data_IF_608233472238
#
_entry.id   IF_608233472238
#
_cell.length_a   1.000
_cell.length_b   1.000
_cell.length_c   1.000
_cell.angle_alpha   90.00
_cell.angle_beta   90.00
_cell.angle_gamma   90.00
#
_symmetry.space_group_name_H-M   'P 1'
#
loop_
_entity.id
_entity.type
_entity.pdbx_description
1 polymer ?
#
# COMPACT_ATOMS: atom_id res chain seq x y z
N UNK A 1 -36.15 -8.78 2.04
CA UNK A 1 -35.01 -9.95 2.91
C UNK A 1 -35.69 -10.45 4.05
N UNK A 2 -35.76 -11.29 4.19
CA UNK A 2 -36.07 -12.57 4.82
C UNK A 2 -35.09 -12.16 6.45
N UNK A 3 -36.34 -11.75 7.43
CA UNK A 3 -35.81 -11.59 8.86
C UNK A 3 -34.99 -13.07 8.70
N UNK A 4 -33.92 -13.03 9.34
CA UNK A 4 -32.60 -14.39 9.89
C UNK A 4 -33.66 -14.74 11.55
N UNK A 5 -33.97 -16.18 11.35
CA UNK A 5 -34.82 -16.69 12.65
C UNK A 5 -34.02 -16.51 13.41
N UNK A 6 -33.47 -15.95 14.76
CA UNK A 6 -32.54 -16.38 15.51
C UNK A 6 -32.59 -17.62 16.25
N UNK A 7 -33.21 -18.59 16.17
CA UNK A 7 -33.24 -20.07 16.51
C UNK A 7 -32.40 -20.57 15.11
N UNK A 8 -32.58 -20.33 13.66
CA UNK A 8 -31.73 -21.14 12.82
C UNK A 8 -30.47 -21.17 12.72
N UNK A 9 -29.43 -22.63 12.98
CA UNK A 9 -28.85 -22.74 13.01
C UNK A 9 -27.88 -22.62 11.74
N UNK A 10 -26.73 -22.35 11.39
CA UNK A 10 -26.01 -22.04 10.56
C UNK A 10 -24.48 -22.95 10.82
N UNK A 11 -24.74 -23.69 9.60
CA UNK A 11 -23.41 -24.75 9.08
C UNK A 11 -22.67 -24.41 8.54
N UNK A 12 -21.22 -24.61 8.73
CA UNK A 12 -19.89 -24.48 8.17
C UNK A 12 -18.97 -25.75 7.93
N UNK A 13 -18.51 -25.75 6.76
CA UNK A 13 -17.00 -26.83 6.40
C UNK A 13 -16.78 -26.65 7.69
N UNK A 14 -15.54 -25.55 7.57
CA UNK A 14 -14.14 -25.14 8.87
C UNK A 14 -14.65 -24.07 9.61
N UNK A 15 -13.92 -23.79 10.46
CA UNK A 15 -13.66 -22.11 11.38
C UNK A 15 -12.07 -21.76 10.72
N UNK A 16 -11.79 -20.52 10.66
CA UNK A 16 -10.66 -20.15 10.50
C UNK A 16 -10.05 -19.23 11.68
N UNK A 17 -9.67 -19.25 12.51
CA UNK A 17 -9.41 -18.29 13.44
C UNK A 17 -8.28 -17.30 13.60
N UNK A 18 -8.49 -16.00 13.90
CA UNK A 18 -7.05 -15.46 13.43
C UNK A 18 -7.15 -14.22 14.37
N UNK A 19 -6.07 -14.35 15.13
CA UNK A 19 -5.71 -13.70 16.48
C UNK A 19 -5.22 -12.19 15.78
N UNK A 20 -5.47 -11.33 15.78
CA UNK A 20 -5.61 -9.87 15.06
C UNK A 20 -4.20 -9.48 16.03
N UNK A 21 -4.24 -9.65 17.37
CA UNK A 21 -3.42 -8.59 18.36
C UNK A 21 -1.94 -9.78 17.71
N UNK A 22 -1.95 -10.63 17.06
CA UNK A 22 -0.07 -11.31 16.83
C UNK A 22 0.06 -11.16 15.48
N UNK A 23 -0.84 -10.06 15.05
CA UNK A 23 -0.31 -9.39 13.44
C UNK A 23 0.85 -8.63 13.25
N UNK A 24 1.65 -8.48 12.79
CA UNK A 24 2.71 -7.98 12.54
C UNK A 24 2.39 -6.62 11.49
N UNK A 25 3.16 -5.41 11.21
CA UNK A 25 3.13 -4.60 9.86
C UNK A 25 3.47 -5.71 9.37
N UNK A 26 3.56 -5.63 7.89
CA UNK A 26 3.44 -6.70 6.50
C UNK A 26 3.56 -5.99 5.28
N UNK A 27 4.22 -6.35 4.29
CA UNK A 27 3.98 -5.84 3.15
C UNK A 27 4.38 -6.86 2.04
N UNK A 28 3.75 -6.80 1.30
CA UNK A 28 3.33 -7.88 -0.27
C UNK A 28 4.42 -7.65 -1.02
N UNK A 29 5.15 -7.96 -1.71
CA UNK A 29 6.50 -7.77 -2.89
C UNK A 29 5.72 -8.34 -4.13
N UNK A 30 5.71 -8.23 -5.28
CA UNK A 30 5.09 -8.11 -6.71
C UNK A 30 5.40 -9.78 -6.55
N UNK A 31 4.84 -10.47 -7.01
CA UNK A 31 3.49 -10.22 -8.14
C UNK A 31 2.49 -10.78 -7.44
N UNK A 32 2.54 -11.19 -6.01
CA UNK A 32 1.00 -12.09 -5.72
C UNK A 32 1.19 -11.80 -4.35
N UNK A 33 -0.40 -11.82 -3.30
CA UNK A 33 -0.44 -11.43 -2.42
C UNK A 33 0.40 -12.04 -1.10
N UNK A 34 0.23 -13.14 -1.42
CA UNK A 34 0.76 -14.62 -0.77
C UNK A 34 2.48 -14.03 -0.56
N UNK A 35 3.31 -13.42 -1.74
CA UNK A 35 4.35 -12.91 -1.40
C UNK A 35 4.90 -11.91 -0.46
N UNK A 36 4.38 -12.17 1.12
CA UNK A 36 4.26 -11.09 2.12
C UNK A 36 5.43 -11.26 2.84
N UNK A 37 5.82 -10.52 3.45
CA UNK A 37 6.98 -10.39 4.77
C UNK A 37 6.81 -9.70 5.90
N UNK A 38 7.27 -9.38 7.04
CA UNK A 38 6.99 -8.35 7.88
C UNK A 38 8.01 -7.52 7.41
N UNK A 39 7.86 -6.01 7.83
CA UNK A 39 8.85 -5.06 7.69
C UNK A 39 10.16 -4.97 7.99
N UNK A 40 10.41 -5.98 9.26
CA UNK A 40 11.41 -6.18 10.12
C UNK A 40 11.83 -7.13 9.44
N UNK A 41 11.81 -8.67 8.62
CA UNK A 41 11.94 -9.66 7.64
C UNK A 41 12.57 -9.25 6.89
N UNK A 42 12.14 -8.02 5.73
CA UNK A 42 12.45 -7.47 4.79
C UNK A 42 13.65 -6.75 5.12
N UNK A 43 13.34 -6.00 6.16
CA UNK A 43 14.43 -4.88 6.36
C UNK A 43 15.89 -5.74 6.91
N UNK A 44 15.88 -6.87 7.61
CA UNK A 44 17.01 -7.79 8.06
C UNK A 44 17.63 -8.82 6.87
N UNK A 45 16.68 -9.04 5.50
CA UNK A 45 16.86 -10.07 4.66
C UNK A 45 17.09 -9.22 3.19
N UNK A 46 17.03 -8.37 3.11
CA UNK A 46 16.74 -7.01 2.09
C UNK A 46 17.35 -7.61 0.76
N UNK A 47 18.52 -7.98 0.36
CA UNK A 47 19.65 -8.07 -0.75
C UNK A 47 18.84 -9.42 -1.19
N UNK A 48 18.61 -10.77 -0.24
CA UNK A 48 18.72 -12.54 -0.31
C UNK A 48 16.66 -12.03 -0.89
N UNK A 49 15.87 -11.41 -0.26
CA UNK A 49 14.20 -11.11 -0.82
C UNK A 49 14.00 -10.46 -1.81
N UNK A 50 14.83 -9.15 -2.15
CA UNK A 50 14.41 -8.28 -3.47
C UNK A 50 15.48 -9.09 -4.58
N UNK A 51 16.28 -9.77 -4.27
CA UNK A 51 16.63 -10.41 -5.43
C UNK A 51 16.44 -11.76 -6.33
N UNK A 52 15.38 -12.68 -5.02
CA UNK A 52 14.08 -13.79 -5.32
C UNK A 52 13.22 -12.89 -6.18
N UNK A 53 12.55 -11.66 -5.94
CA UNK A 53 11.37 -10.97 -6.69
C UNK A 53 12.23 -10.69 -7.68
N UNK A 54 13.44 -9.90 -8.41
CA UNK A 54 13.74 -9.87 -9.43
C UNK A 54 14.09 -11.23 -10.18
N UNK A 55 14.41 -12.35 -9.42
CA UNK A 55 14.21 -13.86 -10.39
C UNK A 55 13.19 -14.20 -11.30
N UNK A 56 11.86 -14.00 -10.31
CA UNK A 56 10.58 -14.04 -10.59
C UNK A 56 9.90 -13.22 -11.41
N UNK A 57 10.22 -12.22 -11.43
CA UNK A 57 9.94 -10.92 -12.29
C UNK A 57 10.16 -11.43 -13.76
N UNK A 58 11.99 -11.62 -13.68
CA UNK A 58 12.24 -12.46 -15.39
C UNK A 58 11.83 -13.45 -15.64
N UNK A 59 11.02 -14.34 -14.47
CA UNK A 59 10.68 -15.28 -15.43
C UNK A 59 9.01 -14.88 -15.74
N UNK A 60 7.80 -14.26 -14.76
CA UNK A 60 6.93 -13.50 -15.11
C UNK A 60 6.87 -12.72 -16.34
N UNK A 61 7.93 -12.13 -16.50
CA UNK A 61 7.90 -11.23 -17.85
C UNK A 61 8.28 -11.59 -19.13
N UNK A 62 8.40 -13.14 -18.75
CA UNK A 62 9.10 -13.64 -20.18
C UNK A 62 10.20 -13.34 -20.88
N UNK A 63 11.35 -12.77 -19.90
CA UNK A 63 12.62 -11.99 -20.60
C UNK A 63 12.21 -10.83 -21.14
N UNK A 64 11.44 -9.85 -21.27
CA UNK A 64 11.04 -8.89 -21.78
C UNK A 64 11.20 -7.83 -20.87
N UNK A 65 10.68 -7.83 -19.60
CA UNK A 65 10.63 -7.27 -18.66
C UNK A 65 11.75 -7.50 -17.70
N UNK A 66 12.78 -6.08 -17.45
CA UNK A 66 13.70 -6.36 -16.12
C UNK A 66 13.69 -5.38 -15.00
N UNK A 67 13.00 -6.28 -13.57
CA UNK A 67 12.63 -5.35 -12.53
C UNK A 67 14.03 -5.09 -12.17
N UNK A 68 14.59 -3.96 -11.67
CA UNK A 68 15.57 -3.44 -10.93
C UNK A 68 15.41 -3.43 -9.65
N UNK A 69 15.40 -3.71 -8.47
CA UNK A 69 15.18 -3.86 -7.36
C UNK A 69 16.16 -3.50 -6.33
N UNK A 70 17.40 -4.14 -6.65
CA UNK A 70 18.88 -4.00 -5.46
C UNK A 70 19.38 -2.95 -5.75
N UNK A 71 19.69 -2.08 -6.95
CA UNK A 71 19.95 -0.85 -7.33
C UNK A 71 19.34 0.35 -6.77
N UNK A 72 18.11 0.01 -5.98
CA UNK A 72 17.35 0.86 -4.94
C UNK A 72 17.88 1.17 -3.43
N UNK A 73 18.90 -0.17 -3.19
CA UNK A 73 19.45 -0.14 -2.02
C UNK A 73 20.53 0.63 -2.15
N UNK A 74 19.99 2.10 -0.89
CA UNK A 74 21.22 2.92 -0.69
C UNK A 74 22.21 1.88 0.37
N UNK A 75 23.44 3.42 0.19
CA UNK A 75 24.79 2.77 0.89
C UNK A 75 24.54 2.58 2.14
N UNK A 76 23.05 3.60 3.05
CA UNK A 76 22.98 3.16 4.24
C UNK A 76 21.91 2.14 4.42
N UNK A 77 21.51 1.21 3.38
CA UNK A 77 21.16 -0.64 3.91
C UNK A 77 19.48 0.03 3.42
N UNK A 78 19.31 1.26 3.30
CA UNK A 78 17.67 1.63 3.06
C UNK A 78 17.41 1.30 2.15
N UNK A 79 15.68 0.81 1.29
CA UNK A 79 15.46 0.91 0.48
C UNK A 79 14.58 2.02 -0.38
N UNK A 80 15.12 2.33 -1.49
CA UNK A 80 14.45 3.77 -1.75
C UNK A 80 13.71 3.89 -2.74
N UNK A 81 12.36 4.43 -2.46
CA UNK A 81 11.03 4.75 -2.75
C UNK A 81 10.87 5.70 -3.74
N UNK A 82 10.32 5.98 -4.58
CA UNK A 82 10.03 7.14 -5.14
C UNK A 82 8.38 7.48 -5.31
N UNK A 83 7.72 6.78 -5.11
CA UNK A 83 6.44 6.85 -5.05
C UNK A 83 5.59 5.98 -3.87
N UNK A 84 4.58 6.81 -3.16
CA UNK A 84 3.59 5.97 -2.13
C UNK A 84 2.54 6.68 -2.29
N UNK A 85 1.68 5.67 -2.39
CA UNK A 85 0.24 5.55 -2.58
C UNK A 85 -0.85 4.96 -1.41
N UNK A 86 -1.61 5.99 -0.80
CA UNK A 86 -2.47 5.50 0.04
C UNK A 86 -3.79 5.23 -0.33
N UNK A 87 -4.81 4.44 -0.92
CA UNK A 87 -6.09 4.45 -1.81
C UNK A 87 -7.03 3.28 -1.30
N UNK A 88 -7.84 3.25 -2.43
CA UNK A 88 -9.17 2.06 -2.19
C UNK A 88 -9.62 2.29 -0.93
N UNK A 89 -10.48 1.60 -0.71
CA UNK A 89 -11.55 1.23 0.43
C UNK A 89 -10.87 0.94 1.71
N UNK A 90 -9.59 -0.02 1.43
CA UNK A 90 -8.83 0.20 2.49
C UNK A 90 -7.59 1.24 2.84
N UNK A 91 -7.25 1.35 2.27
CA UNK A 91 -6.14 2.23 2.35
C UNK A 91 -6.70 3.26 2.26
N UNK A 92 -7.55 4.34 2.09
CA UNK A 92 -8.13 5.41 1.78
C UNK A 92 -9.12 5.84 2.78
N UNK A 93 -9.39 4.75 3.64
CA UNK A 93 -10.53 4.63 4.62
C UNK A 93 -9.90 6.02 6.08
N UNK A 94 -11.19 6.49 6.55
CA UNK A 94 -10.69 7.31 7.30
C UNK A 94 -10.19 7.25 8.50
N UNK A 95 -9.66 5.95 9.21
CA UNK A 95 -8.59 5.85 10.31
C UNK A 95 -7.31 5.38 9.63
N UNK A 96 -7.19 4.99 8.11
CA UNK A 96 -6.00 5.12 7.71
C UNK A 96 -5.30 6.11 7.49
N UNK A 97 -6.22 7.34 7.09
CA UNK A 97 -5.96 8.46 6.43
C UNK A 97 -5.57 9.40 7.87
N UNK A 98 -6.15 9.08 8.89
CA UNK A 98 -5.91 10.13 9.62
C UNK A 98 -4.60 9.95 10.40
N UNK A 99 -4.55 8.00 10.63
CA UNK A 99 -3.17 7.71 11.27
C UNK A 99 -1.99 8.30 10.10
N UNK A 100 -1.93 8.51 8.88
CA UNK A 100 -0.96 9.10 8.04
C UNK A 100 -1.07 10.69 8.18
N UNK A 101 -1.82 11.32 8.41
CA UNK A 101 -1.80 11.94 8.78
C UNK A 101 -0.91 13.18 9.66
N UNK A 102 -1.68 12.31 11.10
CA UNK A 102 -0.69 12.08 12.36
C UNK A 102 0.83 11.66 12.41
N UNK A 103 1.57 10.43 11.43
CA UNK A 103 2.42 10.27 11.14
C UNK A 103 3.47 11.29 11.00
N UNK A 104 2.68 11.86 9.62
CA UNK A 104 3.04 13.03 8.73
C UNK A 104 3.25 14.67 9.99
N UNK A 105 2.69 14.52 10.34
CA UNK A 105 2.46 15.87 11.59
C UNK A 105 4.01 16.82 11.79
N UNK A 106 4.41 17.66 11.31
CA UNK A 106 5.02 18.86 11.09
C UNK A 106 6.81 17.39 10.20
N UNK A 107 6.17 16.96 9.87
CA UNK A 107 7.64 16.37 8.90
C UNK A 107 7.05 16.72 7.36
N UNK A 108 8.18 16.73 6.32
CA UNK A 108 8.25 16.31 5.34
C UNK A 108 8.07 14.77 3.93
N UNK A 109 7.51 15.51 3.12
CA UNK A 109 7.84 13.97 2.04
C UNK A 109 9.00 14.23 1.51
N UNK A 110 9.64 15.24 2.01
CA UNK A 110 11.25 15.59 0.80
C UNK A 110 11.07 16.65 -0.01
N UNK A 111 11.81 16.62 -0.98
CA UNK A 111 12.79 17.51 -1.72
C UNK A 111 11.44 17.28 -3.51
N UNK A 112 10.97 16.63 -3.69
CA UNK A 112 10.36 16.21 -4.68
C UNK A 112 10.82 15.34 -5.24
N UNK A 113 11.30 14.28 -4.79
CA UNK A 113 12.06 13.09 -5.56
C UNK A 113 10.96 11.89 -4.77
N UNK A 114 10.28 11.92 -3.51
CA UNK A 114 9.37 11.04 -3.29
C UNK A 114 7.98 11.54 -3.54
N UNK A 115 6.93 11.69 -4.48
CA UNK A 115 5.95 11.44 -4.57
C UNK A 115 4.43 11.10 -3.46
N UNK A 116 3.87 11.18 -2.71
CA UNK A 116 2.61 10.63 -2.20
C UNK A 116 1.23 10.94 -2.42
N UNK A 117 0.48 10.20 -2.89
CA UNK A 117 -0.76 10.47 -3.02
C UNK A 117 -1.71 9.69 -2.37
N UNK A 118 -2.18 10.71 -1.53
CA UNK A 118 -3.53 10.39 -0.81
C UNK A 118 -4.81 10.19 -1.67
N UNK A 119 -5.68 9.32 -1.55
CA UNK A 119 -7.15 9.19 -2.44
C UNK A 119 -8.02 8.54 -0.90
N UNK A 120 -8.96 9.40 -0.14
CA UNK A 120 -10.28 9.26 0.42
C UNK A 120 -11.09 7.90 -0.10
N UNK A 121 -11.49 7.09 0.64
CA UNK A 121 -12.39 5.88 -0.03
C UNK A 121 -13.61 6.44 -0.26
N UNK A 122 -14.33 7.54 0.26
CA UNK A 122 -15.08 8.18 -0.56
C UNK A 122 -15.32 9.73 0.17
N UNK A 123 -16.36 10.47 -0.95
CA UNK A 123 -16.72 12.29 -0.67
C UNK A 123 -17.24 12.32 0.84
N UNK A 124 -17.58 11.34 1.50
CA UNK A 124 -18.26 11.82 2.95
C UNK A 124 -16.82 11.13 3.88
N UNK A 125 -15.89 10.69 3.58
CA UNK A 125 -14.44 11.04 4.23
C UNK A 125 -13.55 11.98 3.68
N UNK A 126 -13.42 12.14 2.43
CA UNK A 126 -13.24 13.55 2.02
C UNK A 126 -13.14 14.34 3.02
N UNK A 127 -14.40 14.68 2.96
CA UNK A 127 -15.01 16.05 3.73
C UNK A 127 -14.69 15.72 5.14
N UNK A 128 -14.80 15.00 5.97
CA UNK A 128 -14.76 14.80 7.25
C UNK A 128 -13.07 15.23 7.19
N UNK A 129 -11.95 14.90 6.63
CA UNK A 129 -10.76 14.56 6.55
C UNK A 129 -10.46 16.70 6.43
N UNK A 130 -11.40 17.06 5.68
CA UNK A 130 -11.11 18.18 4.68
C UNK A 130 -11.51 19.50 6.82
N UNK A 131 -12.67 18.92 6.91
CA UNK A 131 -13.08 19.85 7.91
C UNK A 131 -12.60 19.39 9.41
N UNK A 132 -11.74 18.39 9.47
CA UNK A 132 -10.91 18.03 10.97
C UNK A 132 -9.44 18.50 11.01
N UNK A 133 -9.05 18.91 9.31
CA UNK A 133 -7.73 19.47 9.07
C UNK A 133 -6.83 18.39 8.67
N UNK A 134 -7.48 17.36 8.96
CA UNK A 134 -6.14 16.39 8.60
C UNK A 134 -5.48 16.54 7.15
N UNK A 135 -6.71 16.32 5.94
CA UNK A 135 -6.24 16.73 4.59
C UNK A 135 -5.04 18.36 4.52
N UNK A 136 -5.35 19.13 5.42
CA UNK A 136 -4.00 20.10 5.24
C UNK A 136 -2.94 19.47 6.27
N UNK A 137 -2.94 19.08 7.24
CA UNK A 137 -1.49 18.06 7.44
C UNK A 137 -1.15 17.39 6.60
N UNK A 138 -1.61 16.85 5.99
CA UNK A 138 -1.03 15.93 4.66
C UNK A 138 -0.23 16.87 3.79
N UNK A 139 -1.24 17.74 3.16
CA UNK A 139 -0.58 19.01 2.28
C UNK A 139 0.24 19.36 2.94
N UNK A 140 0.24 20.08 4.01
CA UNK A 140 1.68 20.60 4.32
C UNK A 140 2.67 19.99 4.89
N UNK A 141 2.95 18.51 4.92
CA UNK A 141 3.68 17.43 4.31
C UNK A 141 4.54 17.23 3.32
N UNK A 142 3.79 17.54 2.42
CA UNK A 142 3.80 17.34 0.67
C UNK A 142 3.45 16.48 -0.35
N UNK A 143 2.31 15.92 0.75
CA UNK A 143 1.34 14.77 0.03
C UNK A 143 0.19 15.78 -0.91
N UNK A 144 -0.25 15.06 -2.06
CA UNK A 144 -1.10 14.97 -2.59
C UNK A 144 -2.32 14.46 -2.44
N UNK A 145 -3.26 15.45 -1.81
CA UNK A 145 -4.47 14.54 -1.45
C UNK A 145 -5.95 14.86 -2.67
N UNK A 146 -5.89 13.70 -2.99
CA UNK A 146 -6.70 13.68 -4.19
C UNK A 146 -8.71 13.31 -3.97
N UNK A 147 -9.42 13.64 -4.55
CA UNK A 147 -10.37 12.99 -4.80
C UNK A 147 -10.74 12.07 -4.52
N UNK A 148 -11.77 11.04 -4.02
CA UNK A 148 -12.32 9.59 -3.73
C UNK A 148 -11.74 8.84 -5.50
N UNK A 149 -11.21 8.06 -5.89
CA UNK A 149 -11.23 7.32 -6.93
C UNK A 149 -10.18 6.38 -6.57
N UNK A 150 -10.88 4.82 -7.02
CA UNK A 150 -10.15 3.64 -7.23
C UNK A 150 -9.31 3.30 -7.74
N UNK A 151 -8.85 4.35 -8.51
CA UNK A 151 -7.95 3.91 -10.08
C UNK A 151 -6.68 3.70 -10.10
N UNK A 152 -5.97 4.21 -8.40
CA UNK A 152 -4.53 3.21 -7.98
C UNK A 152 -4.82 1.78 -7.89
N UNK A 153 -5.81 1.62 -7.33
CA UNK A 153 -6.08 -0.06 -6.97
C UNK A 153 -6.05 -1.11 -7.87
N UNK A 154 -6.36 -0.36 -9.08
CA UNK A 154 -5.35 -1.45 -10.41
C UNK A 154 -5.22 -0.47 -12.12
N UNK A 155 -4.54 0.01 -11.38
CA UNK A 155 -3.33 0.75 -12.02
C UNK A 155 -3.92 1.59 -13.02
N UNK A 156 -5.07 2.46 -12.66
CA UNK A 156 -4.82 3.44 -13.37
C UNK A 156 -5.00 4.86 -12.07
N UNK A 157 -4.17 5.93 -12.90
CA UNK A 157 -3.44 7.38 -12.16
C UNK A 157 -2.08 7.06 -11.22
N UNK A 158 -1.65 7.78 -11.13
CA UNK A 158 -0.25 7.79 -10.05
C UNK A 158 0.36 6.40 -10.39
N UNK A 159 0.81 5.96 -11.71
CA UNK A 159 2.01 4.93 -12.16
C UNK A 159 3.03 5.54 -11.38
N UNK A 160 4.20 4.69 -11.34
CA UNK A 160 5.12 5.17 -10.87
C UNK A 160 6.13 5.78 -12.35
N UNK A 161 7.34 6.20 -12.17
CA UNK A 161 7.83 6.62 -13.33
C UNK A 161 8.85 5.37 -13.75
N UNK A 162 9.29 5.31 -15.26
CA UNK A 162 9.82 4.35 -15.44
C UNK A 162 10.62 3.08 -14.57
N UNK A 163 10.84 2.55 -14.19
CA UNK A 163 11.67 1.65 -12.78
C UNK A 163 11.68 2.49 -11.79
N UNK A 164 10.43 3.42 -11.47
CA UNK A 164 10.49 3.63 -10.22
C UNK A 164 9.57 2.47 -9.34
N UNK A 165 9.95 1.96 -8.15
CA UNK A 165 9.63 2.00 -6.83
C UNK A 165 8.23 2.33 -6.37
N UNK A 166 6.80 1.87 -6.24
CA UNK A 166 6.14 2.28 -5.48
C UNK A 166 5.33 1.44 -4.32
N UNK A 167 5.46 2.18 -3.57
CA UNK A 167 4.74 1.24 -2.09
C UNK A 167 3.11 1.96 -1.76
N UNK A 168 2.60 0.91 -1.72
CA UNK A 168 1.01 1.21 -1.85
C UNK A 168 0.53 0.35 -0.56
N UNK A 169 -0.68 1.15 0.03
CA UNK A 169 -1.65 1.13 0.97
C UNK A 169 -2.96 1.09 0.41
N UNK A 170 -2.72 -0.07 -0.61
CA UNK A 170 -3.91 -0.94 -1.44
C UNK A 170 -4.07 -1.93 -1.38
N UNK A 171 -5.43 -2.79 -1.57
CA UNK A 171 -5.59 -3.67 -1.52
C UNK A 171 -5.29 -5.24 -2.92
N UNK A 172 -4.98 -4.60 -3.93
CA UNK A 172 -4.38 -5.66 -5.19
C UNK A 172 -2.81 -5.66 -5.31
N UNK A 173 -2.01 -6.48 -5.57
CA UNK A 173 -1.18 -7.23 -5.82
C UNK A 173 -0.60 -8.43 -6.83
N UNK A 174 -0.76 -8.06 -8.18
CA UNK A 174 -0.81 -8.87 -9.16
C UNK A 174 -0.07 -8.76 -10.15
N UNK A 175 0.41 -9.28 -11.32
CA UNK A 175 1.12 -8.67 -12.50
C UNK A 175 0.49 -7.91 -13.41
N UNK A 176 1.06 -7.13 -14.36
CA UNK A 176 0.53 -6.37 -14.89
C UNK A 176 -0.27 -5.19 -14.56
N UNK A 177 -0.35 -4.89 -13.97
CA UNK A 177 -1.17 -4.06 -12.63
C UNK A 177 -0.95 -2.79 -12.89
N UNK A 178 0.26 -1.72 -13.51
CA UNK A 178 0.94 -0.67 -13.92
C UNK A 178 1.85 -1.11 -14.64
#
# INVERSE_FOLDING_TARGET
YRELNPVSVAYYDGCVEVDLAAVRPMIALPFHPSNAFTIDELNANMVDILSEVEQRAAEVGGGRASLSLLDKIRPDGRLQVQQGVIAGCSGGNFTNVMQAARALRGKTCGNGEFALSVYPSSQPVFLELAGNGAALELMQAGAIVRTAFCGPCFGAGDTPANNGLSIRHTTRNFPNRE
#
